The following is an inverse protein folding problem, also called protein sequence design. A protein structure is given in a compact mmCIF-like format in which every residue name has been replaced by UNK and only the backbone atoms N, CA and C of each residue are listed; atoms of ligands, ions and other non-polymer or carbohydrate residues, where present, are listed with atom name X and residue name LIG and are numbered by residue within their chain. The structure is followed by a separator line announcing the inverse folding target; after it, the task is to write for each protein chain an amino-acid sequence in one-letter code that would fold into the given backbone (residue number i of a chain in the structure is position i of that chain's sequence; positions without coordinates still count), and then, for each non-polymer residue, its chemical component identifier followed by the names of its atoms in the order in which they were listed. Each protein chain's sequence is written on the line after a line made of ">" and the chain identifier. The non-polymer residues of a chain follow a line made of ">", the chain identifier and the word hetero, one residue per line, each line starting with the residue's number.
data_IF_473778326569
#
_entry.id   IF_473778326569
#
_cell.length_a   1.000
_cell.length_b   1.000
_cell.length_c   1.000
_cell.angle_alpha   90.00
_cell.angle_beta   90.00
_cell.angle_gamma   90.00
#
_symmetry.space_group_name_H-M   'P 1'
#
loop_
_entity.id
_entity.type
_entity.pdbx_description
1 polymer ?
#
# COMPACT_ATOMS: atom_id res chain seq x y z
N UNK A 1 15.80 -1.92 -21.59
CA UNK A 1 14.28 -1.41 -22.46
C UNK A 1 13.56 -0.55 -22.47
N UNK A 2 13.29 0.01 -23.60
CA UNK A 2 12.97 1.10 -23.86
C UNK A 2 11.78 1.98 -23.42
N UNK A 3 10.94 1.51 -22.92
CA UNK A 3 9.88 2.03 -22.54
C UNK A 3 9.91 2.45 -21.20
N UNK A 4 9.47 4.40 -20.74
CA UNK A 4 9.98 4.62 -19.44
C UNK A 4 8.85 4.50 -18.56
N UNK A 5 8.02 4.02 -19.15
CA UNK A 5 6.95 4.02 -18.46
C UNK A 5 6.17 2.37 -18.34
N UNK A 6 5.33 1.95 -17.48
CA UNK A 6 4.56 0.96 -17.36
C UNK A 6 3.69 0.54 -16.84
N UNK A 7 2.33 -0.04 -16.93
CA UNK A 7 1.38 -0.47 -16.10
C UNK A 7 1.49 -1.45 -15.39
N UNK A 8 1.71 -0.97 -13.54
CA UNK A 8 2.20 -2.75 -13.10
C UNK A 8 1.14 -3.53 -12.92
N UNK A 9 -0.11 -3.23 -12.42
CA UNK A 9 -1.28 -4.16 -12.26
C UNK A 9 -2.27 -4.23 -13.65
N UNK A 10 -2.76 -5.46 -13.48
CA UNK A 10 -3.62 -5.68 -14.79
C UNK A 10 -4.87 -5.22 -14.62
N UNK A 11 -5.74 -5.02 -15.33
CA UNK A 11 -7.42 -4.08 -14.91
C UNK A 11 -8.09 -5.09 -14.00
N UNK A 12 -7.85 -6.19 -14.12
CA UNK A 12 -8.69 -7.61 -13.27
C UNK A 12 -7.90 -7.65 -11.73
N UNK A 13 -6.66 -7.46 -11.43
CA UNK A 13 -6.35 -8.07 -9.96
C UNK A 13 -4.96 -6.73 -9.65
N UNK A 14 -5.24 -6.24 -8.79
CA UNK A 14 -3.86 -5.56 -8.16
C UNK A 14 -2.34 -6.06 -7.38
N UNK A 15 -1.64 -6.55 -7.87
CA UNK A 15 0.00 -7.01 -7.56
C UNK A 15 0.31 -6.22 -6.91
N UNK A 16 0.52 -4.59 -6.93
CA UNK A 16 0.81 -3.23 -6.07
C UNK A 16 0.33 -2.30 -5.72
N UNK A 17 0.51 -1.52 -4.88
CA UNK A 17 0.40 -0.40 -4.70
C UNK A 17 1.41 0.78 -5.36
N UNK A 18 1.15 1.73 -5.89
CA UNK A 18 2.23 2.62 -6.44
C UNK A 18 1.84 4.10 -5.60
N UNK A 19 2.63 4.94 -5.73
CA UNK A 19 2.91 6.62 -5.10
C UNK A 19 3.76 6.93 -5.79
N UNK A 20 3.34 8.22 -6.04
CA UNK A 20 4.25 9.31 -6.72
C UNK A 20 4.52 10.59 -5.46
N UNK A 21 5.90 10.54 -4.97
CA UNK A 21 6.26 11.40 -3.84
C UNK A 21 7.09 11.86 -4.64
N UNK A 22 6.59 13.22 -4.16
CA UNK A 22 7.83 14.34 -4.42
C UNK A 22 8.35 14.60 -3.05
N UNK A 23 9.51 15.89 -3.60
CA UNK A 23 10.44 16.47 -2.22
C UNK A 23 9.02 17.41 -1.43
N UNK A 24 9.15 17.66 -0.58
CA UNK A 24 8.90 18.72 0.19
C UNK A 24 10.15 19.27 1.14
N UNK A 25 9.67 20.70 1.43
CA UNK A 25 10.85 21.46 2.24
C UNK A 25 11.46 20.56 3.67
N UNK A 26 12.12 20.56 3.41
CA UNK A 26 13.22 19.65 4.72
C UNK A 26 13.15 18.20 4.28
N UNK A 27 12.21 17.63 3.62
CA UNK A 27 11.86 16.25 3.14
C UNK A 27 12.21 15.42 1.95
N UNK A 28 13.19 14.68 1.51
CA UNK A 28 13.39 13.98 0.08
C UNK A 28 12.26 13.39 0.40
N UNK A 29 11.77 12.87 -1.07
CA UNK A 29 11.13 11.83 -1.68
C UNK A 29 11.70 10.35 -1.62
N UNK A 30 12.83 10.14 -1.71
CA UNK A 30 13.76 9.00 -1.07
C UNK A 30 13.43 8.57 -0.50
N UNK A 31 13.03 8.99 1.04
CA UNK A 31 13.34 8.72 2.55
C UNK A 31 11.66 8.79 3.22
N UNK A 32 10.98 9.64 2.42
CA UNK A 32 9.67 10.10 2.76
C UNK A 32 8.64 8.73 4.14
N UNK A 33 9.05 7.79 3.52
CA UNK A 33 8.25 6.36 4.12
C UNK A 33 9.11 6.18 6.01
N UNK A 34 10.06 6.91 5.52
CA UNK A 34 10.98 6.10 6.96
C UNK A 34 10.25 7.26 7.96
N UNK A 35 9.65 8.67 7.99
CA UNK A 35 9.34 9.79 8.59
C UNK A 35 8.04 9.41 8.72
N UNK A 36 6.75 8.39 8.74
CA UNK A 36 5.69 7.76 8.75
C UNK A 36 5.44 6.52 9.26
N UNK A 37 7.08 5.80 9.91
CA UNK A 37 6.81 4.62 10.29
C UNK A 37 6.04 3.06 8.83
N UNK A 38 6.60 3.73 7.69
CA UNK A 38 5.85 2.74 6.95
C UNK A 38 6.96 1.50 6.86
N UNK A 39 6.21 0.67 6.34
CA UNK A 39 7.61 -0.30 5.79
C UNK A 39 8.13 0.02 4.65
N UNK A 40 9.57 -0.17 4.15
CA UNK A 40 10.09 0.59 2.90
C UNK A 40 9.22 0.25 1.96
N UNK A 41 9.45 0.75 0.88
CA UNK A 41 8.52 0.05 -0.49
C UNK A 41 9.72 -0.85 -1.05
N UNK A 42 9.04 -2.33 -1.82
CA UNK A 42 9.86 -3.01 -2.21
C UNK A 42 10.77 -2.55 -3.28
N UNK A 43 10.33 -1.51 -4.24
CA UNK A 43 11.03 -0.79 -5.55
C UNK A 43 11.03 0.70 -5.25
N UNK A 44 12.01 1.17 -5.21
CA UNK A 44 12.20 2.83 -4.93
C UNK A 44 12.25 2.97 -6.44
N UNK A 45 11.56 3.83 -7.50
CA UNK A 45 12.19 4.44 -8.80
C UNK A 45 12.22 5.92 -8.61
N UNK A 46 12.99 6.48 -8.76
CA UNK A 46 13.47 7.75 -8.60
C UNK A 46 13.83 8.48 -9.96
N UNK A 47 13.50 9.73 -10.21
CA UNK A 47 13.56 10.87 -11.36
C UNK A 47 15.06 11.36 -11.04
N UNK A 48 15.95 10.95 -12.32
CA UNK A 48 17.60 11.31 -11.94
C UNK A 48 17.52 13.18 -12.06
N UNK A 49 16.43 13.99 -12.48
CA UNK A 49 16.88 15.08 -12.49
C UNK A 49 15.53 16.52 -11.60
N UNK A 50 14.43 15.33 -10.90
CA UNK A 50 13.61 15.59 -9.83
C UNK A 50 13.86 14.76 -9.09
N UNK A 51 13.65 15.49 -7.46
CA UNK A 51 13.64 14.06 -6.42
C UNK A 51 12.17 14.56 -6.16
N UNK A 52 11.84 13.14 -7.18
CA UNK A 52 10.46 12.82 -6.96
C UNK A 52 10.36 11.13 -6.98
N UNK A 53 10.08 10.21 -6.96
CA UNK A 53 9.97 8.72 -6.46
C UNK A 53 8.51 7.98 -6.45
N UNK A 54 8.82 6.67 -7.32
CA UNK A 54 7.78 6.30 -7.29
C UNK A 54 8.26 5.10 -6.29
N UNK A 55 6.99 4.94 -5.23
CA UNK A 55 6.94 3.83 -4.36
C UNK A 55 6.43 2.57 -5.02
N UNK A 56 6.89 1.56 -5.12
CA UNK A 56 6.13 0.45 -5.32
C UNK A 56 5.85 -0.68 -3.78
N UNK A 57 4.96 -0.75 -3.23
CA UNK A 57 4.66 -1.82 -2.46
C UNK A 57 3.88 -3.05 -2.94
N UNK A 58 4.98 -4.22 -3.16
CA UNK A 58 4.12 -5.45 -3.63
C UNK A 58 3.56 -6.37 -2.87
N UNK A 59 2.10 -6.84 -3.33
CA UNK A 59 1.02 -7.50 -2.34
C UNK A 59 1.50 -9.29 -2.63
N UNK A 60 1.50 -9.74 -1.78
CA UNK A 60 1.65 -11.14 -1.28
C UNK A 60 0.90 -12.05 -1.94
N UNK A 61 -0.24 -11.50 -2.08
CA UNK A 61 -1.54 -12.20 -2.77
C UNK A 61 -2.20 -11.02 -3.40
N UNK A 62 -2.77 -11.23 -4.42
CA UNK A 62 -2.73 -9.85 -5.64
C UNK A 62 -4.49 -9.81 -4.90
N UNK A 63 -4.83 -8.77 -4.91
CA UNK A 63 -6.47 -8.46 -4.41
C UNK A 63 -7.09 -8.51 -5.89
N UNK A 64 -8.10 -9.28 -6.41
CA UNK A 64 -8.90 -8.95 -7.81
C UNK A 64 -9.69 -8.27 -7.51
N UNK A 65 -10.08 -7.37 -8.53
CA UNK A 65 -11.91 -6.96 -8.84
C UNK A 65 -12.86 -7.63 -9.61
N UNK A 66 -12.79 -9.22 -9.86
CA UNK A 66 -13.57 -10.25 -10.31
C UNK A 66 -14.42 -10.12 -9.72
N UNK A 67 -15.79 -10.21 -9.96
CA UNK A 67 -17.21 -10.08 -9.21
C UNK A 67 -17.17 -10.84 -8.20
N UNK A 68 -17.42 -10.66 -6.98
CA UNK A 68 -18.06 -11.51 -5.98
C UNK A 68 -17.17 -12.06 -4.76
N UNK A 69 -16.01 -12.36 -5.34
CA UNK A 69 -15.09 -13.16 -4.36
C UNK A 69 -14.68 -12.13 -3.14
N UNK A 70 -14.23 -11.45 -3.41
CA UNK A 70 -13.19 -10.37 -2.90
C UNK A 70 -13.81 -8.75 -2.00
N UNK A 71 -15.27 -8.39 -2.20
CA UNK A 71 -15.08 -6.79 -1.98
C UNK A 71 -14.46 -6.56 -0.78
N UNK A 72 -14.28 -7.14 0.04
CA UNK A 72 -13.64 -6.77 1.46
C UNK A 72 -12.44 -6.30 1.51
N UNK A 73 -11.57 -7.48 0.86
CA UNK A 73 -10.25 -7.55 0.39
C UNK A 73 -9.81 -5.86 -0.92
N UNK A 74 -10.62 -6.06 -1.42
CA UNK A 74 -10.74 -4.63 -2.47
C UNK A 74 -11.01 -3.37 -1.48
N UNK A 75 -12.12 -3.21 -0.47
CA UNK A 75 -12.25 -2.26 0.19
C UNK A 75 -10.73 -2.04 1.06
N UNK A 76 -10.25 -2.63 1.76
CA UNK A 76 -9.23 -3.05 2.77
C UNK A 76 -7.92 -2.27 1.92
N UNK A 77 -7.45 -2.87 0.86
CA UNK A 77 -6.87 -2.33 -0.34
C UNK A 77 -6.60 -1.26 -0.42
N UNK A 78 -8.01 -0.52 -0.92
CA UNK A 78 -8.20 1.07 -0.84
C UNK A 78 -8.22 1.92 0.29
N UNK A 79 -8.70 1.35 1.34
CA UNK A 79 -8.73 2.01 2.41
C UNK A 79 -6.87 2.44 3.14
N UNK A 80 -6.11 1.06 2.53
CA UNK A 80 -4.57 1.12 3.08
C UNK A 80 -4.05 2.33 1.63
N UNK A 81 -4.55 2.20 0.48
CA UNK A 81 -3.44 2.87 -0.63
C UNK A 81 -4.32 4.58 -0.05
N UNK A 82 -5.30 4.75 0.40
CA UNK A 82 -5.96 6.25 0.79
C UNK A 82 -4.42 6.74 1.78
N UNK A 83 -4.92 5.84 3.29
CA UNK A 83 -3.86 6.24 4.02
C UNK A 83 -2.71 6.60 4.08
N UNK A 84 -2.02 5.50 3.26
CA UNK A 84 -0.85 5.55 3.05
C UNK A 84 -0.40 6.79 2.13
N UNK A 85 -1.37 7.14 1.23
CA UNK A 85 -1.00 8.90 0.19
C UNK A 85 -1.36 9.41 1.18
N UNK A 86 -2.32 9.53 1.93
CA UNK A 86 -2.33 11.10 2.77
C UNK A 86 -1.01 11.01 4.06
N UNK A 87 -0.84 10.24 4.40
CA UNK A 87 0.33 9.95 5.28
C UNK A 87 1.64 10.58 4.85
N UNK A 88 1.46 10.05 3.49
CA UNK A 88 3.27 10.34 2.90
C UNK A 88 3.09 11.57 1.98
N UNK A 89 1.97 12.12 2.11
CA UNK A 89 1.72 12.93 1.19
C UNK A 89 2.29 13.47 -0.22
N UNK A 90 1.39 11.74 -0.97
CA UNK A 90 1.40 11.79 -2.00
C UNK A 90 0.95 12.44 -2.90
N UNK A 91 0.99 12.33 -4.17
CA UNK A 91 0.01 12.89 -5.17
C UNK A 91 -1.27 12.49 -5.08
N UNK A 92 -2.01 13.17 -5.00
CA UNK A 92 -3.71 13.42 -4.77
C UNK A 92 -3.99 12.38 -6.20
N UNK A 93 -3.81 12.97 -7.18
CA UNK A 93 -3.84 12.95 -8.45
C UNK A 93 -3.86 12.24 -8.94
N UNK A 94 -2.34 11.38 -8.73
CA UNK A 94 -1.95 10.19 -9.24
C UNK A 94 -2.45 8.67 -9.36
N UNK A 95 -3.32 8.36 -10.08
CA UNK A 95 -4.09 6.95 -9.97
C UNK A 95 -2.98 5.71 -9.94
N UNK A 96 -2.12 5.62 -10.21
CA UNK A 96 -1.38 4.30 -10.20
C UNK A 96 -1.31 3.44 -11.74
N UNK A 97 -2.02 3.85 -12.71
CA UNK A 97 -1.81 3.02 -13.87
C UNK A 97 -0.63 3.05 -14.50
N UNK A 98 -0.14 4.22 -14.52
CA UNK A 98 1.45 4.44 -15.57
C UNK A 98 2.55 4.88 -13.87
N UNK A 99 2.75 4.01 -14.09
CA UNK A 99 4.33 4.15 -13.20
C UNK A 99 6.08 4.43 -13.48
N UNK A 100 6.57 4.92 -13.38
CA UNK A 100 7.96 5.28 -14.01
C UNK A 100 8.52 3.67 -14.08
N UNK A 101 9.52 3.26 -14.93
CA UNK A 101 9.59 1.54 -15.48
C UNK A 101 11.25 1.34 -14.55
N UNK A 102 10.96 0.76 -13.61
CA UNK A 102 11.91 0.45 -12.80
C UNK A 102 13.08 -0.41 -13.75
N UNK A 103 12.92 -0.88 -15.35
CA UNK A 103 13.89 -1.72 -16.03
C UNK A 103 14.16 -0.35 -17.20
N UNK A 104 14.04 0.64 -16.75
CA UNK A 104 14.40 1.66 -17.44
C UNK A 104 15.32 2.58 -17.12
N UNK A 105 16.72 2.57 -18.01
CA UNK A 105 17.42 3.56 -18.20
C UNK A 105 17.68 4.91 -17.70
N UNK A 106 16.45 5.45 -17.91
CA UNK A 106 15.90 6.88 -17.56
C UNK A 106 15.70 7.18 -16.14
N UNK A 107 15.51 6.15 -15.51
CA UNK A 107 15.27 6.39 -13.81
C UNK A 107 16.32 5.35 -12.78
N UNK A 108 16.76 5.54 -12.02
CA UNK A 108 17.44 5.22 -10.75
C UNK A 108 16.24 4.40 -9.88
N UNK A 109 16.51 3.11 -10.15
CA UNK A 109 16.02 1.55 -9.08
C UNK A 109 16.78 1.77 -8.13
N UNK A 110 16.11 1.20 -7.18
CA UNK A 110 16.51 0.46 -5.86
C UNK A 110 15.66 -0.19 -5.57
N UNK A 111 16.00 -1.39 -4.88
CA UNK A 111 15.44 -2.61 -4.24
C UNK A 111 15.47 -2.92 -3.09
N UNK A 112 14.73 -2.53 -2.21
CA UNK A 112 14.67 -2.81 -0.77
C UNK A 112 15.52 -4.23 -0.21
N UNK A 113 15.24 -4.89 -0.50
CA UNK A 113 15.61 -6.48 -0.36
C UNK A 113 13.96 -7.16 0.63
N UNK A 114 12.72 -6.13 0.86
CA UNK A 114 11.88 -6.54 1.23
C UNK A 114 10.71 -7.70 0.48
N UNK A 115 10.66 -8.50 1.07
CA UNK A 115 9.54 -9.28 0.76
C UNK A 115 8.10 -8.97 0.34
N UNK A 116 7.28 -9.24 -0.74
CA UNK A 116 5.74 -8.86 -0.96
C UNK A 116 5.02 -8.65 0.83
N UNK A 117 4.61 -7.87 0.52
CA UNK A 117 3.68 -7.65 1.90
C UNK A 117 1.75 -8.05 1.30
N UNK A 118 1.56 -8.73 3.26
CA UNK A 118 0.13 -8.53 3.20
C UNK A 118 -0.27 -7.33 3.13
N UNK A 119 -1.87 -7.32 3.44
CA UNK A 119 -2.91 -6.33 3.80
C UNK A 119 -2.37 -5.71 5.07
N UNK A 120 -2.20 -6.80 6.00
CA UNK A 120 -2.27 -6.89 7.22
C UNK A 120 -0.95 -5.79 7.56
N UNK A 121 -0.03 -6.16 7.24
CA UNK A 121 1.34 -5.40 7.54
C UNK A 121 1.23 -4.37 6.83
N UNK A 122 0.79 -4.19 5.99
CA UNK A 122 0.54 -2.66 5.21
C UNK A 122 -0.27 -1.78 6.24
N UNK A 123 -1.29 -2.85 6.90
CA UNK A 123 -2.29 -1.52 7.71
C UNK A 123 -2.14 -1.60 9.10
N UNK A 124 -0.72 -2.20 9.56
CA UNK A 124 -0.33 -2.25 10.80
C UNK A 124 0.24 -1.19 11.51
N UNK A 125 1.18 -0.22 10.87
CA UNK A 125 1.06 1.16 11.39
C UNK A 125 -0.02 2.22 10.63
N UNK A 126 -0.88 2.49 10.35
CA UNK A 126 -2.39 2.66 9.69
C UNK A 126 -3.50 3.15 10.90
N UNK A 127 -3.88 3.73 10.91
CA UNK A 127 -5.14 4.63 11.31
C UNK A 127 -5.81 4.32 10.46
N UNK A 128 -6.47 3.22 10.47
CA UNK A 128 -8.16 2.72 9.66
C UNK A 128 -9.37 3.31 9.62
N UNK A 129 -9.20 3.40 10.84
CA UNK A 129 -10.63 3.91 11.87
C UNK A 129 -11.51 5.00 11.39
N UNK A 130 -11.09 5.70 10.50
CA UNK A 130 -11.21 7.17 10.40
C UNK A 130 -12.42 7.15 9.29
N UNK A 131 -13.22 5.80 8.38
CA UNK A 131 -13.98 5.75 7.52
C UNK A 131 -14.99 4.79 8.21
N UNK A 132 -16.02 5.53 7.54
CA UNK A 132 -17.47 5.12 8.15
C UNK A 132 -17.54 3.07 7.58
N UNK A 133 -17.02 2.71 6.45
CA UNK A 133 -17.16 1.66 6.55
C UNK A 133 -16.04 0.17 7.19
N UNK A 134 -14.96 1.19 8.28
CA UNK A 134 -13.88 0.65 8.84
C UNK A 134 -14.43 0.40 10.39
N UNK A 135 -15.61 1.36 10.80
CA UNK A 135 -16.53 1.99 12.20
C UNK A 135 -16.29 0.15 12.54
N UNK A 136 -17.36 0.24 10.70
CA UNK A 136 -17.73 -1.31 10.97
C UNK A 136 -17.55 -2.38 10.78
N UNK A 137 -16.66 -2.68 10.28
CA UNK A 137 -15.60 -3.28 9.57
C UNK A 137 -14.36 -3.73 11.31
N UNK A 138 -14.30 -2.59 11.87
CA UNK A 138 -13.62 -2.93 13.07
C UNK A 138 -14.37 -2.95 14.00
N UNK A 139 -15.72 -2.98 14.33
CA UNK A 139 -16.39 -3.22 15.29
C UNK A 139 -16.90 -4.96 15.27
N UNK A 140 -16.81 -5.31 14.15
CA UNK A 140 -17.39 -6.73 13.70
C UNK A 140 -16.04 -7.26 14.44
N UNK A 141 -14.38 -6.97 14.04
CA UNK A 141 -13.22 -7.60 14.51
C UNK A 141 -13.49 -7.83 15.97
N UNK A 142 -13.67 -6.51 16.36
CA UNK A 142 -13.41 -6.81 17.81
C UNK A 142 -14.75 -7.78 18.79
N UNK A 143 -15.72 -8.20 18.14
CA UNK A 143 -16.75 -8.60 18.24
C UNK A 143 -16.36 -10.40 17.98
N UNK A 144 -15.28 -10.85 17.20
CA UNK A 144 -14.47 -11.82 16.99
C UNK A 144 -13.67 -12.11 17.96
N UNK A 145 -13.22 -11.54 17.90
CA UNK A 145 -11.87 -11.34 19.26
C UNK A 145 -12.74 -11.97 20.34
N UNK A 146 -13.51 -11.02 20.87
CA UNK A 146 -14.52 -11.07 22.04
C UNK A 146 -14.92 -12.23 22.17
N UNK A 147 -15.40 -12.76 21.44
CA UNK A 147 -16.27 -13.97 20.89
C UNK A 147 -15.31 -15.38 20.79
N UNK A 148 -14.41 -14.98 20.43
CA UNK A 148 -12.99 -15.98 20.20
C UNK A 148 -12.45 -16.10 21.70
N UNK A 149 -12.42 -14.93 22.73
CA UNK A 149 -11.59 -15.08 23.97
C UNK A 149 -12.77 -15.87 24.66
N UNK A 150 -14.16 -15.56 24.62
CA UNK A 150 -15.23 -16.34 25.36
C UNK A 150 -14.97 -17.98 25.19
N UNK A 151 -15.11 -17.97 24.04
CA UNK A 151 -15.04 -19.82 23.82
C UNK A 151 -13.61 -20.03 24.10
N UNK A 152 -12.96 -19.80 24.24
CA UNK A 152 -11.26 -20.56 24.94
C UNK A 152 -11.44 -19.99 26.58
N UNK A 153 -11.83 -19.12 27.18
CA UNK A 153 -12.36 -19.51 28.30
C UNK A 153 -13.35 -21.02 28.66
N UNK A 154 -14.39 -20.55 27.87
CA UNK A 154 -15.50 -22.21 28.39
C UNK A 154 -15.01 -23.64 28.11
N UNK A 155 -13.52 -23.71 27.26
CA UNK A 155 -13.33 -24.54 27.01
C UNK A 155 -12.40 -25.17 27.96
N UNK A 156 -11.68 -24.30 28.93
CA UNK A 156 -10.72 -24.67 29.98
C UNK A 156 -11.49 -24.41 31.15
N UNK A 157 -12.77 -24.43 31.22
CA UNK A 157 -13.76 -25.32 32.89
C UNK A 157 -14.17 -26.23 32.73
#
# INVERSE_FOLDING_TARGET
>A
MRLSYIQPNHPLFAQCLAFDVDDLKGRSAWTAWKDYNLPPPNIIVKNPLKDSCHYIYLLRVPVTNARDLTQRAVKHLDAIHKRMRVLIQADLSFCGSRIKNPFSAKHDTFVSGAEPYTLEQLAENLDLYTDVYWEEINAERAKDKERKKLSIVKTVI
#
